data_IF_834591260480
#
_entry.id   IF_834591260480
#
_cell.length_a   1.000
_cell.length_b   1.000
_cell.length_c   1.000
_cell.angle_alpha   90.00
_cell.angle_beta   90.00
_cell.angle_gamma   90.00
#
_symmetry.space_group_name_H-M   'P 1'
#
loop_
_entity.id
_entity.type
_entity.pdbx_description
1 polymer ?
#
# COMPACT_ATOMS: atom_id res chain seq x y z
N UNK A 1 9.49 54.25 28.55
CA UNK A 1 8.23 54.56 27.41
C UNK A 1 9.33 53.47 26.23
N UNK A 2 9.96 53.50 25.56
CA UNK A 2 10.95 53.14 24.09
C UNK A 2 10.55 51.38 24.22
N UNK A 3 10.61 50.68 25.34
CA UNK A 3 10.53 49.40 25.00
C UNK A 3 9.42 48.56 25.02
N UNK A 4 8.00 48.92 25.37
CA UNK A 4 6.84 48.40 25.33
C UNK A 4 6.34 48.62 23.99
N UNK A 5 6.45 49.79 23.24
CA UNK A 5 6.40 49.87 21.26
C UNK A 5 7.13 48.73 21.04
N UNK A 6 8.40 47.91 20.87
CA UNK A 6 9.06 47.22 20.06
C UNK A 6 8.38 45.70 20.30
N UNK A 7 8.07 45.73 21.39
CA UNK A 7 7.56 44.71 22.01
C UNK A 7 5.86 44.30 20.94
N UNK A 8 4.91 45.13 21.10
CA UNK A 8 3.88 45.39 19.83
C UNK A 8 4.33 45.21 18.56
N UNK A 9 5.18 45.66 18.36
CA UNK A 9 6.06 45.82 16.71
C UNK A 9 6.42 44.12 16.00
N UNK A 10 6.74 43.19 16.92
CA UNK A 10 7.04 41.89 17.11
C UNK A 10 5.77 41.06 17.31
N UNK A 11 5.20 40.99 17.84
CA UNK A 11 3.79 40.28 17.79
C UNK A 11 3.16 40.24 16.15
N UNK A 12 2.87 41.51 16.17
CA UNK A 12 2.26 42.05 14.79
C UNK A 12 2.80 40.73 13.68
N UNK A 13 4.28 41.12 13.78
CA UNK A 13 4.96 40.32 12.35
C UNK A 13 4.80 38.92 12.27
N UNK A 14 4.72 38.33 13.81
CA UNK A 14 4.87 36.97 14.01
C UNK A 14 3.24 36.12 13.81
N UNK A 15 2.15 37.07 13.75
CA UNK A 15 0.92 36.87 13.56
C UNK A 15 0.40 36.54 12.00
N UNK A 16 1.60 37.89 11.65
CA UNK A 16 1.05 37.77 9.94
C UNK A 16 2.01 36.63 9.26
N UNK A 17 2.91 35.92 9.99
CA UNK A 17 3.79 35.13 8.98
C UNK A 17 3.10 33.92 9.52
N UNK A 18 2.72 33.88 10.63
CA UNK A 18 1.49 32.60 10.95
C UNK A 18 0.13 32.47 10.35
N UNK A 19 -0.43 33.60 9.42
CA UNK A 19 -1.24 33.42 9.00
C UNK A 19 -0.84 33.12 7.81
N UNK A 20 0.05 33.60 7.03
CA UNK A 20 0.56 33.36 5.51
C UNK A 20 0.53 31.54 5.61
N UNK A 21 1.50 31.09 6.78
CA UNK A 21 1.90 29.80 6.78
C UNK A 21 0.50 28.82 6.53
N UNK A 22 -0.43 29.39 7.61
CA UNK A 22 -2.02 28.71 7.77
C UNK A 22 -2.22 28.53 6.14
N UNK A 23 -2.40 29.63 5.57
CA UNK A 23 -3.12 29.72 4.58
C UNK A 23 -2.08 28.83 3.32
N UNK A 24 -1.51 29.23 3.43
CA UNK A 24 -0.16 27.78 2.33
C UNK A 24 -0.18 26.61 2.84
N UNK A 25 -0.73 26.37 3.94
CA UNK A 25 -1.17 24.99 4.62
C UNK A 25 -2.17 24.51 3.78
N UNK A 26 -3.58 25.42 3.72
CA UNK A 26 -4.83 25.39 3.60
C UNK A 26 -4.81 24.83 1.75
N UNK A 27 -4.19 25.74 0.95
CA UNK A 27 -3.80 26.00 -0.18
C UNK A 27 -3.60 24.58 -0.94
N UNK A 28 -2.48 24.18 0.14
CA UNK A 28 -1.62 23.13 -0.53
C UNK A 28 -2.52 21.50 -0.48
N UNK A 29 -3.36 21.82 0.56
CA UNK A 29 -4.49 20.66 0.63
C UNK A 29 -5.46 20.69 -0.78
N UNK A 30 -5.70 21.18 -0.56
CA UNK A 30 -7.14 21.95 -1.79
C UNK A 30 -6.15 21.84 -3.04
N UNK A 31 -5.21 21.75 -3.63
CA UNK A 31 -4.38 21.58 -4.78
C UNK A 31 -4.13 19.68 -4.75
N UNK A 32 -3.71 19.11 -3.65
CA UNK A 32 -3.73 17.76 -3.75
C UNK A 32 -5.15 17.07 -4.09
N UNK A 33 -6.44 17.73 -4.35
CA UNK A 33 -7.48 16.78 -4.60
C UNK A 33 -8.04 16.64 -5.76
N UNK A 34 -7.41 16.91 -6.92
CA UNK A 34 -7.31 16.46 -8.04
C UNK A 34 -7.52 15.23 -8.27
N UNK A 35 -7.75 14.33 -7.67
CA UNK A 35 -7.82 13.12 -8.12
C UNK A 35 -8.75 12.90 -9.95
N UNK A 36 -7.03 12.73 -10.65
CA UNK A 36 -7.99 12.88 -12.26
C UNK A 36 -8.32 11.59 -11.97
N UNK A 37 -10.02 11.00 -12.17
CA UNK A 37 -10.58 9.66 -12.65
C UNK A 37 -10.00 9.60 -14.07
N UNK A 38 -9.10 8.71 -14.18
CA UNK A 38 -9.29 8.46 -15.76
C UNK A 38 -10.70 7.98 -16.18
N UNK A 39 -11.52 8.58 -16.97
CA UNK A 39 -12.72 8.01 -17.66
C UNK A 39 -12.61 6.81 -18.25
N UNK A 40 -12.51 5.34 -17.82
CA UNK A 40 -12.29 4.04 -18.45
C UNK A 40 -13.40 4.28 -19.24
N UNK A 41 -13.40 3.82 -20.51
CA UNK A 41 -14.66 3.69 -21.24
C UNK A 41 -15.38 3.01 -20.96
N UNK A 42 -16.88 3.26 -20.65
CA UNK A 42 -17.82 2.54 -20.10
C UNK A 42 -17.86 1.33 -20.95
N UNK A 43 -18.11 0.32 -20.79
CA UNK A 43 -18.48 -0.83 -21.58
C UNK A 43 -19.78 -0.97 -21.82
N UNK A 44 -20.33 -0.91 -22.86
CA UNK A 44 -22.15 -1.35 -23.25
C UNK A 44 -22.03 -3.13 -23.09
N UNK A 45 -23.07 -3.58 -21.95
CA UNK A 45 -23.49 -4.84 -22.51
C UNK A 45 -24.47 -4.86 -23.50
N UNK A 46 -24.41 -6.28 -23.83
CA UNK A 46 -26.02 -6.75 -24.68
C UNK A 46 -26.99 -7.40 -23.79
N UNK A 47 -27.99 -7.22 -24.63
CA UNK A 47 -29.06 -7.43 -23.96
C UNK A 47 -29.05 -8.93 -24.03
N UNK A 48 -28.13 -10.16 -23.85
CA UNK A 48 -28.34 -10.98 -23.56
C UNK A 48 -27.35 -11.38 -21.88
N UNK A 49 -26.39 -10.56 -22.11
CA UNK A 49 -25.85 -10.17 -21.09
C UNK A 49 -26.41 -9.29 -19.89
N UNK A 50 -26.79 -8.34 -20.07
CA UNK A 50 -28.03 -7.68 -19.13
C UNK A 50 -28.65 -8.59 -18.04
N UNK A 51 -29.23 -9.76 -19.33
CA UNK A 51 -30.22 -10.20 -18.55
C UNK A 51 -29.96 -11.53 -17.70
N UNK A 52 -28.24 -12.11 -18.31
CA UNK A 52 -27.78 -13.30 -17.49
C UNK A 52 -27.22 -12.13 -15.90
N UNK A 53 -26.71 -11.32 -15.80
CA UNK A 53 -26.27 -10.56 -14.88
C UNK A 53 -27.50 -10.36 -13.98
N UNK A 54 -28.77 -9.41 -14.27
CA UNK A 54 -29.81 -9.53 -13.86
C UNK A 54 -30.70 -10.99 -12.95
N UNK A 55 -30.27 -12.24 -13.69
CA UNK A 55 -31.06 -13.23 -13.55
C UNK A 55 -29.96 -13.82 -12.36
N UNK A 56 -28.78 -13.74 -12.46
CA UNK A 56 -27.81 -14.11 -11.86
C UNK A 56 -27.28 -12.90 -10.39
N UNK A 57 -28.26 -11.86 -10.62
CA UNK A 57 -27.40 -11.19 -9.77
C UNK A 57 -27.40 -11.53 -8.00
N UNK A 58 -28.14 -12.61 -7.45
CA UNK A 58 -28.03 -12.56 -6.14
C UNK A 58 -27.04 -13.61 -5.94
N UNK A 59 -26.47 -14.93 -6.95
CA UNK A 59 -25.43 -15.51 -6.71
C UNK A 59 -24.09 -14.38 -6.95
N UNK A 60 -23.99 -14.03 -7.83
CA UNK A 60 -22.67 -12.47 -7.98
C UNK A 60 -22.42 -12.13 -6.93
N UNK A 61 -23.80 -11.10 -6.52
CA UNK A 61 -23.19 -10.83 -5.01
C UNK A 61 -23.05 -11.28 -4.07
N UNK A 62 -23.31 -12.94 -4.25
CA UNK A 62 -23.06 -13.76 -2.59
C UNK A 62 -21.56 -13.86 -2.67
N UNK A 63 -21.23 -14.18 -4.14
CA UNK A 63 -19.56 -14.84 -4.56
C UNK A 63 -18.57 -13.85 -4.13
N UNK A 64 -19.50 -12.65 -4.51
CA UNK A 64 -18.51 -11.31 -4.43
C UNK A 64 -18.02 -10.79 -2.98
N UNK A 65 -19.12 -10.94 -2.31
CA UNK A 65 -19.20 -10.63 -0.45
C UNK A 65 -17.72 -11.77 -0.37
N UNK A 66 -18.11 -13.14 -0.36
CA UNK A 66 -17.05 -14.13 0.05
C UNK A 66 -15.69 -13.77 -0.46
N UNK A 67 -15.59 -13.13 -1.72
CA UNK A 67 -14.18 -12.57 -2.21
C UNK A 67 -13.73 -11.53 -1.27
N UNK A 68 -14.55 -10.64 -1.09
CA UNK A 68 -13.97 -9.26 0.27
C UNK A 68 -13.40 -9.98 1.03
N UNK A 69 -14.08 -10.51 1.99
CA UNK A 69 -13.74 -11.32 3.23
C UNK A 69 -12.73 -11.79 3.07
N UNK A 70 -12.58 -13.08 1.93
CA UNK A 70 -10.95 -13.18 1.65
C UNK A 70 -10.36 -12.46 1.71
N UNK A 71 -10.04 -11.45 0.75
CA UNK A 71 -9.58 -10.60 0.52
C UNK A 71 -8.79 -9.25 1.65
N UNK A 72 -9.90 -9.49 2.42
CA UNK A 72 -9.17 -8.32 3.42
C UNK A 72 -8.57 -9.27 4.64
N UNK A 73 -8.89 -10.35 4.69
CA UNK A 73 -8.06 -11.62 5.98
C UNK A 73 -6.44 -11.89 5.11
N UNK A 74 -6.42 -11.79 4.08
CA UNK A 74 -4.82 -12.02 3.04
C UNK A 74 -4.25 -10.64 3.17
N UNK A 75 -5.58 -9.42 2.79
CA UNK A 75 -4.42 -8.04 3.49
C UNK A 75 -4.13 -8.14 4.91
N UNK A 76 -4.60 -8.40 5.79
CA UNK A 76 -4.23 -8.03 7.24
C UNK A 76 -3.12 -9.11 7.49
N UNK A 77 -3.39 -10.02 6.71
CA UNK A 77 -2.14 -11.19 7.04
C UNK A 77 -0.44 -10.71 6.50
N UNK A 78 -0.89 -10.52 4.92
CA UNK A 78 0.43 -9.17 4.37
C UNK A 78 0.98 -7.69 5.33
N UNK A 79 -0.07 -7.05 5.86
CA UNK A 79 0.61 -5.74 6.40
C UNK A 79 1.02 -6.12 8.07
N UNK A 80 0.83 -7.14 8.47
CA UNK A 80 0.93 -7.68 9.63
C UNK A 80 3.07 -8.12 9.35
N UNK A 81 2.90 -8.83 7.93
CA UNK A 81 4.00 -9.55 7.52
C UNK A 81 4.95 -8.51 7.12
N UNK A 82 4.64 -7.36 6.32
CA UNK A 82 5.40 -6.24 6.01
C UNK A 82 6.05 -5.58 7.26
N UNK A 83 4.89 -5.41 8.08
CA UNK A 83 5.21 -4.47 9.25
C UNK A 83 6.47 -5.37 10.17
N UNK A 84 6.13 -6.35 10.03
CA UNK A 84 7.08 -7.47 10.81
C UNK A 84 8.65 -7.55 10.25
N UNK A 85 8.67 -7.44 8.82
CA UNK A 85 9.82 -7.58 7.80
C UNK A 85 10.47 -6.24 8.56
N UNK A 86 9.51 -4.91 8.41
CA UNK A 86 10.72 -3.71 8.87
C UNK A 86 10.87 -3.52 9.57
N UNK A 87 10.11 -3.76 10.98
CA UNK A 87 10.41 -3.55 12.37
C UNK A 87 11.29 -4.20 12.97
N UNK A 88 11.08 -5.78 12.73
CA UNK A 88 11.60 -7.01 13.22
C UNK A 88 12.98 -7.07 12.40
N UNK A 89 13.47 -7.11 11.34
CA UNK A 89 14.26 -7.55 10.52
C UNK A 89 15.17 -6.35 10.12
N UNK A 90 14.61 -5.69 9.27
CA UNK A 90 15.26 -4.30 8.10
C UNK A 90 15.84 -3.30 8.82
N UNK A 91 15.00 -3.03 9.94
CA UNK A 91 15.68 -1.53 10.85
C UNK A 91 16.31 -1.70 11.74
N UNK A 92 16.23 -2.55 12.91
CA UNK A 92 17.02 -3.42 13.26
C UNK A 92 18.62 -3.22 13.15
N UNK A 93 18.10 -4.34 11.76
CA UNK A 93 20.18 -4.58 10.75
C UNK A 93 20.86 -3.46 10.77
N UNK A 94 20.17 -2.40 10.23
CA UNK A 94 20.69 -1.31 9.51
C UNK A 94 21.15 -0.47 10.44
N UNK A 95 20.35 -0.52 11.46
CA UNK A 95 20.47 0.22 13.05
C UNK A 95 22.39 -0.32 13.56
N UNK A 96 22.11 -1.60 13.84
CA UNK A 96 23.48 -2.49 14.26
C UNK A 96 24.68 -2.00 13.35
N UNK A 97 24.31 -1.93 11.53
CA UNK A 97 25.77 -1.58 10.85
C UNK A 97 25.97 -0.42 10.87
N UNK A 98 25.07 0.71 11.82
CA UNK A 98 25.98 2.02 11.80
C UNK A 98 26.42 1.86 12.59
N UNK A 99 26.22 1.29 13.56
CA UNK A 99 26.29 1.41 15.24
C UNK A 99 27.71 1.13 15.21
N UNK A 100 28.66 -0.04 14.61
CA UNK A 100 29.29 -0.54 14.30
C UNK A 100 30.42 -0.14 13.03
N UNK A 101 30.18 1.63 12.73
CA UNK A 101 30.49 2.01 11.59
C UNK A 101 30.71 1.13 10.80
N UNK A 102 29.68 0.34 10.10
CA UNK A 102 29.55 -0.40 8.82
C UNK A 102 28.97 0.81 7.43
N UNK A 103 29.48 0.41 6.40
CA UNK A 103 28.71 1.26 5.60
C UNK A 103 27.48 0.56 5.36
N UNK A 104 26.30 1.25 4.64
CA UNK A 104 24.83 0.56 4.49
C UNK A 104 24.85 0.25 3.26
N UNK A 105 25.88 1.36 2.51
CA UNK A 105 25.63 0.99 0.87
C UNK A 105 23.87 1.12 0.63
N UNK A 106 23.98 0.10 -0.29
CA UNK A 106 22.18 0.00 -0.98
C UNK A 106 21.28 -0.40 -0.26
N UNK A 107 21.19 -0.64 1.26
CA UNK A 107 19.95 -1.16 2.45
C UNK A 107 19.51 -0.30 2.66
N UNK A 108 20.55 1.31 2.97
CA UNK A 108 19.11 2.47 3.44
C UNK A 108 17.96 2.45 2.10
N UNK A 109 18.84 2.83 0.86
CA UNK A 109 17.45 3.00 -0.48
C UNK A 109 16.34 1.46 0.25
N UNK A 110 16.89 0.54 -0.15
CA UNK A 110 16.31 -0.53 -0.43
C UNK A 110 15.10 -0.84 0.82
N UNK A 111 15.63 0.17 2.12
CA UNK A 111 14.84 -0.02 3.20
C UNK A 111 13.60 1.07 3.18
N UNK A 112 13.89 2.38 2.41
CA UNK A 112 13.32 3.45 2.19
C UNK A 112 12.53 2.83 1.07
N UNK A 113 12.71 2.14 0.23
CA UNK A 113 11.57 1.87 -0.81
C UNK A 113 11.09 0.76 -0.67
N UNK A 114 11.40 -0.08 0.66
CA UNK A 114 10.37 -1.23 1.24
C UNK A 114 9.01 -0.10 1.91
N UNK A 115 9.50 0.68 2.88
CA UNK A 115 8.51 1.66 3.16
C UNK A 115 7.75 2.41 2.49
N UNK A 116 8.15 2.71 1.67
CA UNK A 116 7.20 3.65 0.51
C UNK A 116 6.23 2.35 -0.33
N UNK A 117 6.65 1.93 -0.51
CA UNK A 117 6.02 0.36 -1.27
C UNK A 117 4.75 -0.45 -0.31
N UNK A 118 5.21 -0.19 1.06
CA UNK A 118 3.89 -0.42 1.89
C UNK A 118 3.20 0.60 2.09
N UNK A 119 3.88 1.74 2.72
CA UNK A 119 2.55 2.70 2.46
C UNK A 119 1.60 2.79 1.22
N UNK A 120 1.96 2.85 0.20
CA UNK A 120 1.26 2.53 -1.57
C UNK A 120 0.26 1.43 -1.00
N UNK A 121 0.94 0.04 -0.31
CA UNK A 121 -0.15 -1.03 -0.64
C UNK A 121 -1.51 -0.88 0.59
N UNK A 122 -0.88 -0.34 1.29
CA UNK A 122 -2.43 0.17 2.38
C UNK A 122 -3.08 1.08 1.43
N UNK A 123 -2.50 1.91 0.84
CA UNK A 123 -3.52 3.41 0.22
C UNK A 123 -4.30 2.61 -1.15
N UNK A 124 -3.99 1.93 -1.52
CA UNK A 124 -4.11 0.82 -2.63
C UNK A 124 -5.15 0.08 -2.35
N UNK A 125 -5.08 -0.70 -0.99
CA UNK A 125 -5.69 -1.37 -0.46
C UNK A 125 -7.49 -0.39 0.03
N UNK A 126 -7.39 0.60 0.52
CA UNK A 126 -8.46 1.30 0.90
C UNK A 126 -8.98 1.61 -0.44
N UNK A 127 -8.14 2.22 -1.30
CA UNK A 127 -9.40 2.67 -2.89
C UNK A 127 -10.33 1.73 -3.36
N UNK A 128 -9.25 -0.39 -3.08
CA UNK A 128 -9.86 -1.28 -3.75
C UNK A 128 -11.00 -1.55 -2.97
N UNK A 129 -11.47 -1.55 -1.41
CA UNK A 129 -11.92 -1.70 -0.60
C UNK A 129 -13.50 -0.65 -0.81
N UNK A 130 -12.90 0.19 -1.17
CA UNK A 130 -14.13 1.33 -1.11
C UNK A 130 -14.80 1.12 -2.74
N UNK A 131 -13.66 0.44 -3.45
CA UNK A 131 -14.48 0.37 -4.77
C UNK A 131 -15.64 -0.55 -4.86
N UNK A 132 -14.94 -1.71 -3.80
CA UNK A 132 -15.85 -3.29 -3.98
C UNK A 132 -16.89 -3.10 -3.21
N UNK A 133 -17.23 -1.93 -2.21
CA UNK A 133 -17.92 -1.34 -1.16
C UNK A 133 -19.15 -0.92 -2.46
N UNK A 134 -18.81 -0.11 -3.28
CA UNK A 134 -19.68 0.55 -4.09
C UNK A 134 -20.14 -0.49 -4.93
N UNK A 135 -18.96 -1.12 -5.65
CA UNK A 135 -19.94 -2.56 -6.50
C UNK A 135 -21.16 -3.21 -5.63
N UNK A 136 -20.96 -3.70 -4.47
CA UNK A 136 -22.36 -4.48 -3.85
C UNK A 136 -23.19 -3.62 -3.28
N UNK A 137 -23.06 -1.91 -3.39
CA UNK A 137 -24.37 -1.50 -3.40
C UNK A 137 -25.03 -1.43 -4.44
N UNK A 138 -24.49 -1.29 -5.73
CA UNK A 138 -24.85 -1.23 -6.91
C UNK A 138 -26.43 -2.53 -7.18
N UNK A 139 -27.37 -2.10 -7.45
CA UNK A 139 -28.18 -3.19 -7.87
C UNK A 139 -28.73 -4.27 -9.52
N UNK A 140 -27.73 -4.97 -9.38
CA UNK A 140 -27.63 -5.76 -10.58
C UNK A 140 -28.73 -6.25 -11.38
N UNK A 141 -29.55 -5.94 -10.59
CA UNK A 141 -30.80 -6.45 -11.37
C UNK A 141 -31.25 -5.34 -12.36
N UNK A 142 -31.52 -3.52 -11.55
CA UNK A 142 -31.62 -2.82 -12.00
C UNK A 142 -30.89 -2.13 -13.13
N UNK A 143 -29.20 -2.21 -12.80
CA UNK A 143 -28.75 -1.47 -13.27
C UNK A 143 -27.18 -1.99 -13.75
N UNK A 144 -27.67 -3.32 -14.69
CA UNK A 144 -26.51 -4.44 -15.08
C UNK A 144 -25.21 -4.02 -15.91
N UNK A 145 -25.51 -2.73 -16.18
CA UNK A 145 -24.36 -1.97 -17.11
C UNK A 145 -23.82 -0.95 -16.03
N UNK A 146 -24.01 -0.46 -14.91
CA UNK A 146 -23.41 0.11 -14.12
C UNK A 146 -22.37 -1.07 -13.25
N UNK A 147 -23.06 -2.02 -12.99
CA UNK A 147 -22.25 -2.89 -12.03
C UNK A 147 -21.39 -4.17 -12.52
N UNK A 148 -21.82 -3.66 -13.84
CA UNK A 148 -20.34 -4.58 -14.66
C UNK A 148 -19.28 -3.60 -14.32
N UNK A 149 -19.66 -2.26 -15.46
CA UNK A 149 -18.50 -1.29 -15.07
C UNK A 149 -17.60 -1.08 -14.16
N UNK A 150 -18.16 -0.94 -12.76
CA UNK A 150 -17.67 -1.14 -11.35
C UNK A 150 -16.95 -2.49 -11.49
N UNK A 151 -17.59 -3.24 -11.42
CA UNK A 151 -17.01 -4.63 -11.32
C UNK A 151 -15.36 -4.79 -12.08
N UNK A 152 -15.57 -4.29 -13.69
CA UNK A 152 -14.06 -4.10 -14.04
C UNK A 152 -12.96 -3.15 -13.68
N UNK A 153 -13.18 -1.93 -12.84
CA UNK A 153 -12.75 -1.02 -12.07
C UNK A 153 -12.12 -1.33 -11.03
N UNK A 154 -13.17 -2.33 -10.10
CA UNK A 154 -13.11 -3.05 -9.02
C UNK A 154 -11.80 -4.40 -9.41
N UNK A 155 -12.08 -4.63 -10.58
CA UNK A 155 -10.55 -5.85 -11.08
C UNK A 155 -9.20 -5.17 -11.38
N UNK A 156 -9.16 -4.11 -11.70
CA UNK A 156 -7.79 -3.58 -11.82
C UNK A 156 -7.83 -2.84 -10.88
N UNK A 157 -8.45 -2.31 -9.59
CA UNK A 157 -7.70 -2.02 -8.28
C UNK A 157 -7.03 -3.08 -7.35
N UNK A 158 -7.72 -4.42 -8.02
CA UNK A 158 -7.62 -5.29 -7.14
C UNK A 158 -5.46 -5.99 -8.09
N UNK A 159 -5.88 -5.75 -9.47
CA UNK A 159 -4.48 -6.19 -9.99
C UNK A 159 -3.44 -5.26 -9.89
N UNK A 160 -3.81 -3.97 -10.01
CA UNK A 160 -2.77 -2.87 -9.18
C UNK A 160 -2.22 -3.49 -8.01
N UNK A 161 -2.96 -3.94 -7.12
CA UNK A 161 -2.53 -4.23 -5.22
C UNK A 161 -2.08 -5.74 -6.00
N UNK A 162 -1.77 -6.41 -6.33
CA UNK A 162 -1.59 -7.71 -6.38
C UNK A 162 -0.15 -7.43 -6.69
N UNK A 163 0.21 -6.31 -8.14
CA UNK A 163 1.63 -5.90 -8.85
C UNK A 163 2.66 -4.96 -7.39
N UNK A 164 1.72 -4.36 -6.64
CA UNK A 164 2.21 -3.61 -5.37
C UNK A 164 3.08 -4.58 -4.37
N UNK A 165 1.99 -5.95 -4.16
CA UNK A 165 2.49 -7.06 -3.01
C UNK A 165 3.89 -8.05 -4.01
N UNK A 166 3.52 -7.99 -5.09
CA UNK A 166 4.97 -8.54 -5.96
C UNK A 166 6.17 -7.62 -5.67
N UNK A 167 6.59 -6.07 -6.02
CA UNK A 167 7.52 -5.03 -5.79
C UNK A 167 7.82 -5.38 -4.37
N UNK A 168 6.82 -5.34 -3.26
CA UNK A 168 6.97 -5.38 -1.95
C UNK A 168 7.97 -6.84 -1.99
N UNK A 169 7.84 -7.74 -2.36
CA UNK A 169 8.54 -8.91 -2.47
C UNK A 169 10.12 -8.93 -2.86
N UNK A 170 9.72 -8.33 -4.16
CA UNK A 170 11.28 -8.31 -4.61
C UNK A 170 11.80 -7.61 -4.39
N UNK A 171 11.56 -6.24 -3.28
CA UNK A 171 12.30 -4.95 -3.07
C UNK A 171 13.06 -5.85 -0.99
N UNK A 172 12.12 -6.82 -1.19
CA UNK A 172 12.57 -7.88 0.68
C UNK A 172 13.64 -8.72 -0.15
N UNK A 173 13.69 -9.70 -0.80
CA UNK A 173 14.26 -10.06 -1.94
C UNK A 173 15.82 -9.97 -1.87
N UNK A 174 15.80 -8.57 -2.71
CA UNK A 174 16.82 -7.63 -2.99
C UNK A 174 17.44 -6.76 -1.89
N UNK A 175 16.85 -6.66 -0.86
CA UNK A 175 17.52 -6.23 0.80
C UNK A 175 18.38 -7.47 1.28
N UNK A 176 17.34 -8.50 0.94
CA UNK A 176 18.40 -10.09 1.75
C UNK A 176 19.72 -10.36 0.85
N UNK A 177 19.55 -10.11 -0.63
CA UNK A 177 20.57 -10.55 -1.25
C UNK A 177 21.62 -9.19 -1.33
N UNK A 178 21.60 -8.20 -0.51
CA UNK A 178 22.49 -6.87 -0.41
C UNK A 178 23.29 -7.36 1.47
N UNK A 179 22.57 -7.97 2.63
CA UNK A 179 23.41 -8.55 3.16
C UNK A 179 23.96 -9.65 3.27
N UNK A 180 23.71 -10.46 2.42
CA UNK A 180 24.71 -11.70 1.87
C UNK A 180 25.69 -11.42 0.75
N UNK A 181 25.78 -9.88 0.98
CA UNK A 181 27.23 -9.66 0.42
C UNK A 181 28.22 -8.83 1.13
N UNK A 182 27.60 -8.55 1.98
CA UNK A 182 28.49 -7.87 3.60
C UNK A 182 29.25 -8.79 4.36
N UNK A 183 30.32 -8.77 3.57
CA UNK A 183 31.64 -9.34 4.25
C UNK A 183 31.80 -8.76 5.81
N UNK A 184 31.69 -9.61 7.01
CA UNK A 184 31.93 -8.47 8.25
C UNK A 184 33.23 -8.88 8.25
N UNK A 185 34.08 -8.28 8.37
CA UNK A 185 35.26 -7.42 8.35
C UNK A 185 35.11 -7.23 9.86
N UNK A 186 35.93 -8.46 10.43
CA UNK A 186 36.29 -8.57 12.33
C UNK A 186 36.23 -9.78 12.84
N UNK A 187 37.26 -10.05 13.25
CA UNK A 187 37.34 -10.93 14.22
C UNK A 187 36.26 -11.42 15.71
N UNK A 188 35.18 -10.58 15.49
CA UNK A 188 34.75 -11.17 16.78
C UNK A 188 33.14 -11.22 16.22
N UNK A 189 32.52 -11.03 15.72
CA UNK A 189 30.86 -11.43 15.48
C UNK A 189 31.05 -12.66 14.06
N UNK A 190 31.27 -14.20 14.92
CA UNK A 190 30.38 -14.62 14.38
C UNK A 190 29.08 -14.82 14.00
N UNK A 191 28.25 -14.20 13.10
CA UNK A 191 26.90 -15.00 12.71
C UNK A 191 27.02 -15.93 12.38
N UNK A 192 26.93 -17.33 13.26
CA UNK A 192 25.87 -18.49 12.16
C UNK A 192 24.65 -17.89 12.12
N UNK A 193 24.41 -17.52 10.71
CA UNK A 193 22.63 -17.75 10.21
C UNK A 193 22.57 -18.80 11.12
N UNK A 194 21.42 -19.30 12.27
CA UNK A 194 20.60 -20.30 12.44
C UNK A 194 19.67 -20.37 11.12
N UNK A 195 20.02 -21.74 10.62
CA UNK A 195 19.93 -21.63 9.03
C UNK A 195 18.40 -21.79 9.18
N UNK A 196 17.80 -21.24 9.16
CA UNK A 196 16.33 -20.18 8.91
C UNK A 196 15.84 -21.51 7.86
N UNK A 197 15.03 -22.60 8.53
CA UNK A 197 14.99 -23.82 7.79
C UNK A 197 14.01 -23.89 6.68
N UNK A 198 14.87 -23.54 5.33
CA UNK A 198 14.82 -23.86 3.99
C UNK A 198 13.00 -24.15 3.90
N UNK A 199 12.84 -25.39 4.57
CA UNK A 199 11.45 -25.84 4.51
C UNK A 199 10.45 -25.55 5.00
N UNK A 200 10.67 -24.23 5.74
CA UNK A 200 9.51 -23.50 5.79
C UNK A 200 9.27 -22.13 4.98
N UNK A 201 10.33 -21.73 4.46
CA UNK A 201 10.03 -20.70 3.75
C UNK A 201 9.18 -20.87 2.24
N UNK A 202 9.47 -22.30 1.88
CA UNK A 202 8.93 -22.89 0.86
C UNK A 202 7.54 -23.21 1.05
N UNK A 203 6.71 -22.84 2.19
CA UNK A 203 5.53 -23.09 2.19
C UNK A 203 4.91 -21.82 2.46
N UNK A 204 5.53 -20.33 2.00
CA UNK A 204 4.83 -19.35 1.65
C UNK A 204 4.49 -19.44 0.08
N UNK A 205 3.28 -20.46 -0.29
CA UNK A 205 3.27 -20.25 -1.57
C UNK A 205 2.58 -18.69 -1.41
N UNK A 206 3.27 -18.18 -3.03
CA UNK A 206 2.80 -16.80 -2.35
C UNK A 206 1.43 -16.74 -2.74
N UNK A 207 0.63 -16.18 -1.91
CA UNK A 207 -0.89 -15.79 -2.19
C UNK A 207 -0.99 -14.90 -3.27
N UNK A 208 -0.59 -14.36 -3.89
CA UNK A 208 -1.01 -13.92 -5.11
C UNK A 208 -1.16 -14.99 -6.21
N UNK A 209 -0.94 -16.16 -6.72
CA UNK A 209 -0.84 -17.57 -7.00
C UNK A 209 -2.23 -17.72 -6.82
N UNK A 210 -3.06 -17.84 -5.97
CA UNK A 210 -4.30 -18.32 -5.50
C UNK A 210 -5.53 -17.68 -5.86
N UNK A 211 -5.14 -16.19 -6.40
CA UNK A 211 -6.09 -15.25 -6.55
C UNK A 211 -6.59 -15.48 -7.69
N UNK A 212 -5.87 -15.85 -8.31
CA UNK A 212 -5.83 -16.04 -9.90
C UNK A 212 -7.34 -17.15 -10.79
N UNK A 213 -7.22 -18.08 -10.21
CA UNK A 213 -7.86 -19.12 -10.37
C UNK A 213 -8.87 -19.57 -9.76
N UNK A 214 -10.01 -18.88 -9.22
CA UNK A 214 -11.15 -19.34 -9.21
C UNK A 214 -12.27 -18.14 -9.52
#
# INVERSE_FOLDING_TARGET
MKEIKNLKLKESKATHLFLILVAFLLAFILFNSIHVSADTPKVKLTDDQRGEISMNCSSIKSSLKKLQVSDAKIRSLLGTSYQTILNSYITPFNLRLVKNNQNLGNLSDLQSNFVLQKNDFNSLYITYSQQFENLLSIDCQKNPDDFYNQLLTTRESRKELNQKVNELTSTAEKYLNEINKIEIDGENIRFIPEKADATKASSITNPANQIGER
#
